data_IF_799595912222
#
_entry.id   IF_799595912222
#
_cell.length_a   1.000
_cell.length_b   1.000
_cell.length_c   1.000
_cell.angle_alpha   90.00
_cell.angle_beta   90.00
_cell.angle_gamma   90.00
#
_symmetry.space_group_name_H-M   'P 1'
#
loop_
_entity.id
_entity.type
_entity.pdbx_description
1 polymer ?
#
# COMPACT_ATOMS: atom_id res chain seq x y z
N UNK A 1 38.00 -24.17 56.56
CA UNK A 1 37.02 -23.35 56.25
C UNK A 1 36.59 -23.37 54.74
N UNK A 2 35.31 -24.16 54.38
CA UNK A 2 34.22 -23.50 53.75
C UNK A 2 34.73 -23.38 52.58
N UNK A 3 33.45 -23.44 51.40
CA UNK A 3 32.02 -23.79 51.18
C UNK A 3 32.19 -24.66 50.01
N UNK A 4 30.90 -25.54 50.25
CA UNK A 4 30.41 -26.20 49.02
C UNK A 4 29.30 -25.06 48.43
N UNK A 5 29.40 -25.32 46.62
CA UNK A 5 28.10 -24.72 46.06
C UNK A 5 27.29 -25.76 45.04
N UNK A 6 26.23 -25.58 45.65
CA UNK A 6 25.30 -26.39 44.89
C UNK A 6 25.16 -26.34 42.91
N UNK A 7 24.07 -27.68 42.85
CA UNK A 7 23.84 -26.92 41.72
C UNK A 7 22.54 -26.34 41.29
N UNK A 8 22.12 -25.28 40.57
CA UNK A 8 20.71 -25.05 39.97
C UNK A 8 20.79 -25.13 38.80
N UNK A 9 20.29 -26.12 37.58
CA UNK A 9 19.79 -25.67 36.83
C UNK A 9 17.93 -25.02 36.52
N UNK A 10 18.39 -23.82 36.59
CA UNK A 10 16.70 -22.95 36.04
C UNK A 10 16.66 -23.29 34.65
N UNK A 11 15.07 -24.21 34.55
CA UNK A 11 14.58 -23.93 33.63
C UNK A 11 13.96 -22.21 33.46
N UNK A 12 14.31 -21.75 32.23
CA UNK A 12 13.41 -20.19 32.41
C UNK A 12 12.94 -20.44 31.01
N UNK A 13 11.73 -20.89 31.66
CA UNK A 13 10.49 -20.73 30.58
C UNK A 13 9.97 -19.32 30.59
N UNK A 14 10.19 -18.38 29.67
CA UNK A 14 9.48 -16.86 30.43
C UNK A 14 9.33 -16.29 28.99
N UNK A 15 8.08 -15.61 28.70
CA UNK A 15 7.82 -15.03 27.80
C UNK A 15 8.61 -13.76 27.36
N UNK A 16 8.55 -13.28 26.39
CA UNK A 16 9.14 -12.46 25.06
C UNK A 16 8.63 -11.00 25.94
N UNK A 17 9.33 -10.76 26.65
CA UNK A 17 9.05 -9.04 27.09
C UNK A 17 9.55 -8.28 25.73
N UNK A 18 8.49 -7.55 25.22
CA UNK A 18 9.04 -6.26 24.97
C UNK A 18 9.58 -5.25 25.21
N UNK A 19 11.16 -5.20 24.94
CA UNK A 19 11.76 -4.38 25.44
C UNK A 19 11.23 -2.92 24.76
N UNK A 20 10.62 -2.46 25.18
CA UNK A 20 10.44 -0.52 24.78
C UNK A 20 11.37 0.51 25.15
N UNK A 21 12.20 0.17 23.97
CA UNK A 21 13.21 1.10 23.68
C UNK A 21 12.99 3.09 23.87
N UNK A 22 13.22 3.46 24.35
CA UNK A 22 12.89 5.25 24.58
C UNK A 22 12.96 5.82 23.20
N UNK A 23 12.01 6.32 22.45
CA UNK A 23 12.16 6.98 21.69
C UNK A 23 10.77 8.41 22.38
N UNK A 24 11.25 9.46 23.10
CA UNK A 24 10.06 9.95 23.29
C UNK A 24 9.55 11.01 22.20
N UNK A 25 8.22 11.54 22.00
CA UNK A 25 7.31 11.88 21.00
C UNK A 25 7.53 11.52 19.81
N UNK A 26 7.00 9.82 19.68
CA UNK A 26 5.76 9.98 18.33
C UNK A 26 4.66 9.71 18.74
N UNK A 27 3.32 9.74 18.40
CA UNK A 27 2.08 10.48 18.82
C UNK A 27 1.19 8.74 18.74
N UNK A 28 0.86 8.50 20.09
CA UNK A 28 0.46 7.16 19.88
C UNK A 28 -0.67 6.33 19.06
N UNK A 29 -1.07 7.03 18.26
CA UNK A 29 -1.49 6.75 17.40
C UNK A 29 -0.77 6.18 15.82
N UNK A 30 0.75 6.47 15.90
CA UNK A 30 1.01 6.19 15.07
C UNK A 30 2.05 4.71 15.74
N UNK A 31 2.08 3.93 16.86
CA UNK A 31 2.64 3.27 17.85
C UNK A 31 1.22 1.62 17.12
N UNK A 32 0.19 2.40 16.64
CA UNK A 32 -0.89 1.19 16.39
C UNK A 32 -0.97 0.86 15.31
N UNK A 33 -0.43 2.12 14.11
CA UNK A 33 -0.13 1.49 13.14
C UNK A 33 1.31 0.92 12.64
N UNK A 34 2.38 1.42 13.01
CA UNK A 34 4.04 0.36 13.55
C UNK A 34 3.43 -0.82 14.06
N UNK A 35 2.79 -1.30 15.11
CA UNK A 35 2.98 -2.60 15.44
C UNK A 35 1.62 -3.42 14.65
N UNK A 36 1.43 -2.87 13.49
CA UNK A 36 1.00 -3.51 12.01
C UNK A 36 2.16 -4.16 11.40
N UNK A 37 3.44 -3.59 11.87
CA UNK A 37 4.73 -3.84 10.71
C UNK A 37 4.91 -5.19 11.62
N UNK A 38 4.39 -5.76 11.92
CA UNK A 38 5.28 -7.10 12.40
C UNK A 38 5.59 -7.98 11.24
N UNK A 39 6.78 -8.45 11.21
CA UNK A 39 7.64 -9.73 9.97
C UNK A 39 6.92 -11.03 10.54
N UNK A 40 5.75 -11.42 10.48
CA UNK A 40 4.49 -12.12 10.33
C UNK A 40 5.49 -13.12 9.91
N UNK A 41 5.61 -14.87 9.96
CA UNK A 41 5.89 -15.52 9.35
C UNK A 41 4.59 -15.68 8.61
N UNK A 42 4.50 -16.83 7.56
CA UNK A 42 3.56 -17.46 6.87
C UNK A 42 2.55 -18.15 7.68
N UNK A 43 1.32 -17.84 8.00
CA UNK A 43 0.59 -18.52 9.31
C UNK A 43 -0.31 -19.64 8.63
N UNK A 44 -0.40 -20.66 9.09
CA UNK A 44 -1.12 -21.65 8.22
C UNK A 44 -2.86 -21.06 8.43
N UNK A 45 -2.96 -21.67 7.41
CA UNK A 45 -5.08 -21.25 7.26
C UNK A 45 -5.60 -21.89 8.13
N UNK A 46 -6.24 -20.55 9.18
CA UNK A 46 -6.85 -21.10 10.30
C UNK A 46 -7.92 -21.09 9.96
N UNK A 47 -8.95 -21.73 10.63
CA UNK A 47 -10.30 -22.05 10.32
C UNK A 47 -11.08 -21.04 11.63
N UNK A 48 -10.83 -20.34 12.38
CA UNK A 48 -11.43 -19.20 13.24
C UNK A 48 -10.86 -18.04 13.31
N UNK A 49 -11.56 -17.53 13.43
CA UNK A 49 -11.33 -15.49 13.04
C UNK A 49 -12.21 -15.31 14.07
N UNK A 50 -11.14 -14.13 14.49
CA UNK A 50 -12.14 -13.26 15.58
C UNK A 50 -12.10 -11.93 14.72
N UNK A 51 -12.85 -10.59 14.78
CA UNK A 51 -13.09 -9.24 14.06
C UNK A 51 -13.32 -8.48 14.90
N UNK A 52 -12.00 -7.58 14.99
CA UNK A 52 -11.75 -6.37 15.89
C UNK A 52 -12.03 -5.16 15.21
N UNK A 53 -13.52 -4.29 15.85
CA UNK A 53 -13.02 -3.08 15.01
C UNK A 53 -12.80 -2.36 15.67
N UNK A 54 -11.78 -0.82 14.76
CA UNK A 54 -10.83 0.18 14.49
C UNK A 54 -11.50 0.90 14.12
N UNK A 55 -10.90 2.35 14.88
CA UNK A 55 -11.25 3.72 14.17
C UNK A 55 -10.36 4.29 13.92
N UNK A 56 -10.51 5.44 12.99
CA UNK A 56 -9.77 6.25 12.20
C UNK A 56 -8.35 6.02 11.61
N UNK A 57 -8.72 5.01 10.45
CA UNK A 57 -10.05 4.62 9.68
C UNK A 57 -11.10 3.76 10.30
N UNK A 58 -12.09 3.59 10.24
CA UNK A 58 -13.02 2.65 10.27
C UNK A 58 -12.98 1.75 9.81
N UNK A 59 -12.44 0.35 10.22
CA UNK A 59 -11.68 -0.48 9.82
C UNK A 59 -11.84 -2.11 10.31
N UNK A 60 -11.98 -2.82 10.08
CA UNK A 60 -12.42 -4.33 10.49
C UNK A 60 -10.36 -5.32 10.75
N UNK A 61 -10.01 -5.51 11.77
CA UNK A 61 -8.94 -6.05 11.88
C UNK A 61 -9.83 -7.86 12.43
N UNK A 62 -9.10 -8.87 11.46
CA UNK A 62 -9.27 -10.14 11.56
C UNK A 62 -7.79 -10.87 12.30
N UNK A 63 -8.22 -11.25 13.17
CA UNK A 63 -7.04 -11.83 14.20
C UNK A 63 -7.58 -13.27 13.76
N UNK A 64 -6.63 -14.41 13.79
CA UNK A 64 -6.47 -16.08 13.88
C UNK A 64 -7.12 -16.53 15.43
N UNK A 65 -6.87 -17.68 15.80
CA UNK A 65 -6.73 -18.03 16.64
C UNK A 65 -5.66 -18.01 18.13
N UNK A 66 -5.00 -17.56 17.31
CA UNK A 66 -3.62 -16.56 18.23
C UNK A 66 -3.54 -15.15 18.68
N UNK A 67 -4.56 -14.53 18.29
CA UNK A 67 -4.60 -13.29 18.06
C UNK A 67 -3.71 -12.69 17.18
N UNK A 68 -3.10 -13.21 16.01
CA UNK A 68 -2.18 -12.60 14.88
C UNK A 68 -3.24 -12.30 13.91
N UNK A 69 -2.64 -11.19 13.31
CA UNK A 69 -3.32 -10.51 12.76
C UNK A 69 -3.38 -10.93 10.86
N UNK A 70 -4.12 -11.38 10.86
CA UNK A 70 -5.00 -11.85 9.24
C UNK A 70 -5.06 -10.87 8.17
N UNK A 71 -6.05 -10.12 8.02
CA UNK A 71 -6.30 -9.39 7.15
C UNK A 71 -6.96 -8.20 7.61
N UNK A 72 -6.88 -6.76 7.17
CA UNK A 72 -7.64 -6.09 7.19
C UNK A 72 -8.36 -5.12 6.63
N UNK A 73 -9.89 -4.75 6.78
CA UNK A 73 -10.55 -4.67 5.74
C UNK A 73 -10.83 -2.96 6.45
N UNK A 74 -10.86 -2.11 5.36
CA UNK A 74 -11.64 -0.66 5.65
C UNK A 74 -12.81 0.08 5.20
N UNK A 75 -13.83 0.06 5.93
CA UNK A 75 -14.91 0.97 5.69
C UNK A 75 -15.24 1.23 3.90
N UNK A 76 -15.82 1.34 3.06
CA UNK A 76 -15.69 2.13 1.90
C UNK A 76 -14.64 1.26 0.82
N UNK A 77 -13.77 0.79 1.54
CA UNK A 77 -12.25 0.16 0.43
C UNK A 77 -13.32 -1.26 0.01
N UNK A 78 -12.59 -1.47 -1.10
CA UNK A 78 -12.31 -3.36 -1.63
C UNK A 78 -11.27 -3.78 -1.76
N UNK A 79 -10.00 -2.67 -1.51
CA UNK A 79 -8.81 -3.12 -1.02
C UNK A 79 -8.70 -3.71 0.04
N UNK A 80 -8.21 -4.92 0.46
CA UNK A 80 -8.14 -5.09 2.07
C UNK A 80 -6.80 -5.61 1.89
N UNK A 81 -5.69 -5.76 3.19
CA UNK A 81 -3.87 -5.86 3.09
C UNK A 81 -4.38 -7.36 4.15
N UNK A 82 -4.01 -8.40 3.52
CA UNK A 82 -3.44 -9.66 4.46
C UNK A 82 -2.49 -9.72 4.34
N UNK A 83 -1.98 -10.68 5.76
CA UNK A 83 -0.89 -11.26 5.94
C UNK A 83 -0.64 -12.24 5.58
N UNK A 84 0.49 -12.52 4.61
CA UNK A 84 1.07 -13.87 3.88
C UNK A 84 2.87 -13.85 3.63
N UNK A 85 3.23 -14.62 3.03
CA UNK A 85 4.57 -14.83 3.07
C UNK A 85 5.27 -13.68 2.65
N UNK A 86 6.46 -14.05 3.14
CA UNK A 86 7.24 -12.33 3.29
C UNK A 86 7.89 -12.44 1.84
N UNK A 87 8.00 -10.88 1.45
CA UNK A 87 9.25 -11.09 0.20
C UNK A 87 9.73 -9.44 -0.37
N UNK A 88 10.25 -9.43 -1.08
CA UNK A 88 11.14 -8.50 -1.41
C UNK A 88 10.94 -7.71 -3.15
N UNK A 89 10.76 -6.29 -2.90
CA UNK A 89 10.71 -5.41 -4.04
C UNK A 89 12.04 -4.73 -4.39
N UNK A 90 12.93 -4.87 -5.44
CA UNK A 90 14.27 -3.88 -5.42
C UNK A 90 14.17 -3.96 -7.05
N UNK A 91 14.64 -2.52 -7.25
CA UNK A 91 14.82 -1.98 -8.57
C UNK A 91 16.33 -1.42 -8.74
N UNK A 92 17.53 -2.48 -8.54
CA UNK A 92 18.43 -2.01 -8.25
C UNK A 92 19.40 -1.40 -9.25
N UNK A 93 18.79 -1.02 -10.75
CA UNK A 93 18.67 0.15 -11.59
C UNK A 93 18.91 1.32 -11.50
N UNK A 94 17.70 1.74 -10.32
CA UNK A 94 16.99 2.78 -10.02
C UNK A 94 17.26 3.57 -8.83
N UNK A 95 17.33 2.36 -7.86
CA UNK A 95 17.35 2.64 -6.65
C UNK A 95 18.05 1.38 -5.18
N UNK A 96 18.84 1.51 -4.61
CA UNK A 96 19.18 0.92 -3.06
C UNK A 96 18.46 0.44 -2.58
N UNK A 97 17.36 0.82 -2.20
CA UNK A 97 16.13 1.14 -1.12
C UNK A 97 15.74 -0.33 -1.41
N UNK A 98 15.58 -0.64 -0.54
CA UNK A 98 14.50 -2.25 -0.68
C UNK A 98 13.05 -2.18 0.27
N UNK A 99 11.81 -2.49 -0.27
CA UNK A 99 10.65 -3.40 0.20
C UNK A 99 10.85 -4.38 0.48
N UNK A 100 11.05 -4.95 2.19
CA UNK A 100 10.49 -6.08 2.62
C UNK A 100 9.34 -6.14 3.24
N UNK A 101 8.26 -7.17 2.58
CA UNK A 101 6.86 -6.96 3.33
C UNK A 101 6.18 -8.59 3.34
N UNK A 102 5.48 -8.66 4.29
CA UNK A 102 4.05 -10.06 4.54
C UNK A 102 3.05 -9.32 3.94
N UNK A 103 2.89 -8.01 3.73
CA UNK A 103 1.58 -7.22 3.11
C UNK A 103 1.15 -7.87 1.92
N UNK A 104 -0.15 -8.36 1.43
CA UNK A 104 -0.54 -8.64 0.40
C UNK A 104 -1.81 -7.81 0.17
N UNK A 105 -2.41 -7.00 -0.83
CA UNK A 105 -3.10 -6.24 -1.05
C UNK A 105 -3.55 -6.75 -2.33
N UNK A 106 -5.54 -7.06 -2.11
CA UNK A 106 -6.01 -7.87 -2.82
C UNK A 106 -7.77 -7.14 -3.10
N UNK A 107 -8.03 -7.17 -3.75
CA UNK A 107 -9.54 -7.00 -3.99
C UNK A 107 -10.49 -7.70 -4.02
N UNK A 108 -11.41 -7.48 -2.54
CA UNK A 108 -12.70 -8.18 -2.51
C UNK A 108 -13.98 -7.77 -3.32
N UNK A 109 -15.22 -8.48 -3.56
CA UNK A 109 -15.90 -8.03 -4.49
C UNK A 109 -16.57 -7.18 -4.66
N UNK A 110 -16.77 -6.18 -3.29
CA UNK A 110 -17.51 -5.31 -2.96
C UNK A 110 -16.44 -4.58 -2.07
N UNK A 111 -17.08 -3.23 -1.57
CA UNK A 111 -16.83 -2.23 -0.65
C UNK A 111 -16.81 -3.00 0.91
N UNK A 112 -15.83 -2.94 1.46
CA UNK A 112 -16.14 -3.24 3.33
C UNK A 112 -17.12 -2.31 4.14
N UNK A 113 -17.95 -3.04 4.30
CA UNK A 113 -18.59 -2.25 5.28
C UNK A 113 -19.03 -2.95 7.22
N UNK A 114 -18.78 -2.40 7.80
CA UNK A 114 -19.31 -2.93 9.02
C UNK A 114 -20.45 -4.31 9.20
N UNK A 115 -20.04 -4.98 9.74
CA UNK A 115 -20.22 -6.25 9.97
C UNK A 115 -20.36 -7.51 8.36
N UNK A 116 -19.87 -6.65 7.67
CA UNK A 116 -19.83 -7.75 6.28
C UNK A 116 -18.69 -8.97 6.35
N UNK A 117 -18.41 -9.22 7.72
CA UNK A 117 -18.10 -10.08 8.20
C UNK A 117 -18.83 -11.56 8.36
N UNK A 118 -20.35 -10.92 8.42
CA UNK A 118 -21.38 -12.15 8.55
C UNK A 118 -22.01 -12.51 7.21
N UNK A 119 -21.45 -11.20 5.78
CA UNK A 119 -22.18 -11.71 4.99
C UNK A 119 -21.47 -13.39 3.74
N UNK A 120 -22.71 -13.45 3.56
CA UNK A 120 -21.87 -14.94 2.95
C UNK A 120 -20.73 -15.50 1.85
N UNK A 121 -20.21 -14.03 1.41
CA UNK A 121 -19.24 -14.11 0.18
C UNK A 121 -18.05 -13.62 0.84
N UNK A 122 -17.89 -13.35 2.48
CA UNK A 122 -16.72 -13.27 3.10
C UNK A 122 -15.89 -14.28 2.79
N UNK A 123 -16.48 -15.34 3.97
CA UNK A 123 -15.54 -16.48 4.74
C UNK A 123 -14.66 -17.28 2.96
N UNK A 124 -15.65 -17.21 2.19
CA UNK A 124 -14.98 -18.31 0.74
C UNK A 124 -13.65 -16.96 0.67
N UNK A 125 -14.21 -16.14 0.46
CA UNK A 125 -13.34 -14.87 -0.52
C UNK A 125 -11.82 -14.99 0.30
N UNK A 126 -12.09 -14.84 1.82
CA UNK A 126 -11.30 -14.58 2.30
C UNK A 126 -10.39 -15.99 2.60
N UNK A 127 -10.70 -17.00 2.68
CA UNK A 127 -9.65 -18.17 2.27
C UNK A 127 -8.94 -18.49 1.10
N UNK A 128 -10.08 -17.82 -0.33
CA UNK A 128 -9.15 -18.12 -1.30
C UNK A 128 -8.01 -16.61 -1.71
N UNK A 129 -8.54 -15.77 -0.43
CA UNK A 129 -7.77 -14.58 -0.94
C UNK A 129 -5.94 -14.93 -0.36
N UNK A 130 -6.58 -15.41 1.11
CA UNK A 130 -5.22 -15.68 1.51
C UNK A 130 -4.03 -16.78 0.92
N UNK A 131 -4.68 -17.89 0.41
CA UNK A 131 -4.31 -19.00 -0.37
C UNK A 131 -3.82 -18.33 -2.16
N UNK A 132 -4.29 -17.06 -2.41
CA UNK A 132 -3.72 -17.14 -3.52
C UNK A 132 -2.42 -16.46 -3.55
N UNK A 133 -1.51 -16.88 -4.76
CA UNK A 133 0.14 -16.67 -4.83
C UNK A 133 0.26 -15.93 -6.13
N UNK A 134 -1.32 -15.80 -6.46
CA UNK A 134 -0.95 -14.70 -8.02
C UNK A 134 -0.22 -13.30 -8.03
N UNK A 135 0.16 -12.04 -8.69
CA UNK A 135 0.52 -11.05 -7.92
C UNK A 135 -0.43 -10.28 -7.70
N UNK A 136 -0.43 -9.29 -6.66
CA UNK A 136 -1.21 -8.71 -6.04
C UNK A 136 -1.42 -7.21 -6.51
N UNK A 137 -1.35 -6.16 -5.75
CA UNK A 137 -1.02 -4.46 -6.27
C UNK A 137 -0.14 -4.40 -6.17
N UNK A 138 1.06 -5.03 -5.03
CA UNK A 138 2.35 -4.67 -4.64
C UNK A 138 3.28 -5.43 -5.72
N UNK A 139 3.13 -6.24 -5.93
CA UNK A 139 3.56 -7.20 -7.17
C UNK A 139 3.20 -6.75 -8.41
N UNK A 140 2.53 -6.69 -8.85
CA UNK A 140 1.62 -5.74 -10.25
C UNK A 140 2.34 -4.55 -10.27
N UNK A 141 2.46 -3.92 -9.86
CA UNK A 141 2.95 -2.24 -9.44
C UNK A 141 4.57 -2.65 -9.55
N UNK A 142 5.57 -3.32 -9.06
CA UNK A 142 6.66 -3.55 -9.00
C UNK A 142 7.03 -4.28 -10.55
N UNK A 143 6.03 -4.75 -11.20
CA UNK A 143 6.55 -5.30 -12.53
C UNK A 143 7.06 -4.20 -13.58
N UNK A 144 6.99 -3.03 -13.55
CA UNK A 144 6.59 -2.14 -14.78
C UNK A 144 8.48 -1.41 -14.85
N UNK A 145 8.93 -1.65 -13.67
CA UNK A 145 9.78 -0.49 -13.09
C UNK A 145 11.08 -1.04 -14.27
N UNK A 146 11.18 -1.89 -15.35
CA UNK A 146 12.42 -1.68 -16.03
C UNK A 146 12.14 -1.48 -17.64
N UNK A 147 10.71 -1.65 -18.10
CA UNK A 147 10.59 -1.34 -19.45
C UNK A 147 9.46 -0.30 -19.55
N UNK A 148 8.74 -0.24 -18.52
CA UNK A 148 7.58 1.15 -19.05
C UNK A 148 8.39 2.63 -19.02
N UNK A 149 8.09 3.16 -20.22
CA UNK A 149 8.60 4.14 -20.07
C UNK A 149 7.89 5.54 -19.51
N UNK A 150 7.85 7.22 -19.37
CA UNK A 150 7.00 8.30 -19.11
C UNK A 150 6.97 8.66 -20.49
N UNK A 151 5.44 9.14 -20.83
CA UNK A 151 5.12 10.12 -21.30
C UNK A 151 3.94 10.88 -20.46
N UNK A 152 3.75 11.98 -20.86
CA UNK A 152 2.92 13.00 -20.75
C UNK A 152 0.88 12.68 -21.52
N UNK A 153 0.63 12.69 -20.71
CA UNK A 153 -1.12 12.17 -21.48
C UNK A 153 -1.03 10.51 -21.71
N UNK A 154 -0.20 9.56 -21.55
CA UNK A 154 -0.04 8.46 -21.75
C UNK A 154 -1.00 7.34 -21.04
N UNK A 155 -1.84 6.55 -20.96
CA UNK A 155 -3.04 5.86 -20.57
C UNK A 155 -2.34 4.71 -20.71
N UNK A 156 -2.90 3.20 -20.15
CA UNK A 156 -2.56 1.91 -20.05
C UNK A 156 -3.00 1.37 -21.02
N UNK A 157 -3.99 2.01 -21.74
CA UNK A 157 -4.28 1.88 -23.45
C UNK A 157 -2.77 1.60 -24.62
N UNK A 158 -1.90 3.38 -24.05
CA UNK A 158 -1.04 3.33 -25.03
C UNK A 158 0.10 2.09 -25.02
N UNK A 159 0.58 2.38 -23.21
CA UNK A 159 1.33 1.24 -22.89
C UNK A 159 1.31 0.07 -23.88
N UNK A 160 0.31 -0.18 -24.16
CA UNK A 160 0.10 -2.03 -23.77
C UNK A 160 -0.47 -1.75 -25.99
N UNK A 161 -0.43 -0.70 -26.60
CA UNK A 161 -0.61 -0.84 -27.87
C UNK A 161 -2.27 -1.07 -28.35
N UNK A 162 -2.85 -1.33 -27.08
CA UNK A 162 -4.57 -1.80 -27.28
C UNK A 162 -5.50 -0.82 -27.95
N UNK A 163 -6.92 -0.86 -28.34
CA UNK A 163 -8.03 -0.14 -28.05
C UNK A 163 -8.69 -0.31 -26.60
N UNK A 164 -9.57 0.71 -25.76
CA UNK A 164 -9.76 0.57 -24.83
C UNK A 164 -10.83 1.51 -24.31
N UNK A 165 -12.46 0.99 -24.39
CA UNK A 165 -13.81 1.43 -23.83
C UNK A 165 -13.92 2.98 -25.42
N UNK A 166 -13.05 2.81 -26.61
CA UNK A 166 -13.41 3.51 -28.06
C UNK A 166 -12.10 4.10 -28.28
N UNK A 167 -11.43 4.74 -27.08
CA UNK A 167 -9.97 4.89 -27.32
C UNK A 167 -9.02 3.89 -27.79
N UNK A 168 -8.51 4.45 -28.94
CA UNK A 168 -7.29 4.11 -29.92
C UNK A 168 -5.88 4.48 -29.07
N UNK A 169 -5.02 3.69 -28.80
CA UNK A 169 -3.45 3.75 -28.69
C UNK A 169 -3.30 4.52 -29.75
N UNK A 170 -2.30 5.53 -29.12
CA UNK A 170 -1.44 6.37 -29.87
C UNK A 170 -0.24 5.24 -30.59
N UNK A 171 0.46 5.26 -31.68
CA UNK A 171 1.62 3.99 -32.29
C UNK A 171 2.96 4.91 -31.68
N UNK A 172 2.94 5.91 -31.55
CA UNK A 172 4.16 6.66 -31.60
C UNK A 172 4.31 6.46 -29.39
N UNK A 173 3.19 5.86 -28.87
CA UNK A 173 3.30 5.88 -27.35
C UNK A 173 3.51 4.38 -27.00
N UNK A 174 3.89 3.83 -27.76
CA UNK A 174 3.79 1.88 -27.15
C UNK A 174 5.13 1.83 -26.27
N UNK A 175 4.33 1.00 -24.96
CA UNK A 175 5.33 1.09 -23.82
C UNK A 175 5.13 2.94 -23.28
N UNK A 176 4.65 3.55 -23.01
CA UNK A 176 4.53 4.58 -22.39
C UNK A 176 3.34 4.85 -21.41
N UNK A 177 3.59 5.59 -20.57
CA UNK A 177 2.54 5.41 -19.41
C UNK A 177 2.69 6.73 -18.61
N UNK A 178 1.89 7.70 -18.11
CA UNK A 178 2.60 8.42 -17.37
C UNK A 178 1.93 8.15 -15.54
N UNK A 179 2.10 8.99 -15.08
CA UNK A 179 1.13 8.49 -13.07
C UNK A 179 -0.07 7.85 -13.10
N UNK A 180 -0.82 8.89 -13.96
CA UNK A 180 -2.29 8.24 -13.32
C UNK A 180 -2.76 7.08 -14.65
N UNK A 181 -2.18 7.24 -15.48
CA UNK A 181 -2.23 6.03 -16.83
C UNK A 181 -1.61 4.30 -16.19
N UNK A 182 -0.33 4.58 -15.12
CA UNK A 182 0.31 3.83 -14.44
C UNK A 182 -0.37 2.92 -13.78
N UNK A 183 -1.41 4.05 -12.16
CA UNK A 183 -2.37 3.46 -12.21
C UNK A 183 -3.55 2.78 -12.23
N UNK A 184 -4.01 3.08 -13.53
CA UNK A 184 -4.95 2.73 -13.81
C UNK A 184 -4.61 1.35 -15.13
N UNK A 185 -3.38 1.63 -15.26
CA UNK A 185 -2.44 -0.09 -15.54
C UNK A 185 -2.56 -1.40 -14.67
N UNK A 186 -1.82 -0.99 -13.51
CA UNK A 186 -2.16 -1.59 -12.27
C UNK A 186 -3.25 -2.05 -11.50
N UNK A 187 -4.41 -1.36 -11.54
CA UNK A 187 -5.52 -1.37 -10.71
C UNK A 187 -6.60 -1.69 -11.62
N UNK A 188 -6.81 -1.29 -12.56
CA UNK A 188 -7.65 -1.27 -13.77
C UNK A 188 -7.33 -2.09 -14.61
N UNK A 189 -6.45 -2.58 -15.66
CA UNK A 189 -6.40 -3.08 -16.26
C UNK A 189 -5.69 -4.62 -15.88
N UNK A 190 -5.22 -4.52 -14.77
CA UNK A 190 -3.74 -5.63 -14.69
C UNK A 190 -5.02 -6.29 -13.15
N UNK A 191 -5.66 -5.53 -12.75
CA UNK A 191 -6.40 -6.35 -11.28
C UNK A 191 -8.01 -5.78 -11.48
N UNK A 192 -8.47 -5.31 -12.28
CA UNK A 192 -10.17 -5.21 -12.87
C UNK A 192 -10.60 -4.56 -11.74
N UNK A 193 -10.42 -3.51 -11.17
CA UNK A 193 -10.64 -1.91 -10.27
C UNK A 193 -11.43 -1.68 -11.61
N UNK A 194 -12.69 -0.69 -11.41
CA UNK A 194 -13.37 0.01 -12.51
C UNK A 194 -12.32 1.24 -12.74
N UNK A 195 -12.44 1.48 -14.02
CA UNK A 195 -12.20 2.71 -14.91
C UNK A 195 -13.17 3.22 -15.03
N UNK A 196 -13.18 4.78 -15.32
CA UNK A 196 -13.95 5.83 -15.44
C UNK A 196 -14.86 6.56 -14.31
N UNK A 197 -16.14 6.61 -14.85
CA UNK A 197 -17.60 6.97 -14.14
C UNK A 197 -17.43 5.84 -12.83
N UNK A 198 -17.57 6.45 -11.57
CA UNK A 198 -17.46 5.30 -10.58
C UNK A 198 -16.44 4.13 -10.21
N UNK A 199 -15.06 4.64 -10.98
CA UNK A 199 -14.19 3.84 -11.18
C UNK A 199 -12.47 4.78 -10.48
N UNK A 200 -11.50 4.72 -11.24
CA UNK A 200 -10.03 5.42 -11.10
C UNK A 200 -10.66 6.45 -12.41
N UNK A 201 -10.60 7.39 -12.73
CA UNK A 201 -11.14 8.40 -13.38
C UNK A 201 -9.45 8.76 -14.42
N UNK A 202 -9.40 9.34 -15.86
CA UNK A 202 -8.26 9.62 -16.05
C UNK A 202 -7.10 10.42 -15.66
N UNK A 203 -7.96 11.54 -15.31
CA UNK A 203 -6.68 12.59 -15.17
C UNK A 203 -6.60 12.71 -13.10
N UNK A 204 -5.58 13.18 -12.78
CA UNK A 204 -5.37 13.77 -11.37
C UNK A 204 -6.40 14.34 -10.74
N UNK A 205 -6.71 15.69 -11.70
CA UNK A 205 -7.26 16.64 -10.92
C UNK A 205 -8.67 15.94 -10.91
N UNK A 206 -9.44 15.16 -11.64
CA UNK A 206 -10.61 14.27 -11.55
C UNK A 206 -10.42 13.22 -10.89
N UNK A 207 -9.19 12.99 -9.85
CA UNK A 207 -8.83 11.54 -9.11
C UNK A 207 -9.19 12.51 -7.83
N UNK A 208 -8.80 13.88 -8.00
CA UNK A 208 -9.13 14.44 -6.26
C UNK A 208 -10.23 14.80 -6.13
N UNK A 209 -11.73 15.17 -6.55
CA UNK A 209 -12.97 14.91 -6.43
C UNK A 209 -13.55 14.02 -6.71
N UNK A 210 -12.92 12.55 -7.48
CA UNK A 210 -14.11 11.20 -7.55
C UNK A 210 -13.88 10.50 -6.05
N UNK A 211 -14.90 9.88 -6.34
CA UNK A 211 -15.26 8.82 -4.72
C UNK A 211 -14.39 7.53 -4.81
N UNK A 212 -13.22 7.91 -4.87
CA UNK A 212 -12.04 6.45 -4.55
C UNK A 212 -12.37 5.59 -3.75
N UNK A 213 -13.13 4.75 -3.84
CA UNK A 213 -12.41 3.96 -2.54
C UNK A 213 -13.14 4.64 -1.10
N UNK A 214 -12.67 4.56 0.15
CA UNK A 214 -12.17 5.07 1.42
C UNK A 214 -11.54 6.06 1.23
N UNK A 215 -11.62 7.60 1.54
CA UNK A 215 -11.10 8.45 1.44
C UNK A 215 -10.64 8.55 3.12
N UNK A 216 -9.06 8.22 3.11
CA UNK A 216 -8.23 7.81 4.24
C UNK A 216 -7.63 9.38 4.82
N UNK A 217 -7.43 10.42 3.87
CA UNK A 217 -7.25 11.86 4.01
C UNK A 217 -7.49 12.37 3.08
N UNK A 218 -7.87 13.62 3.05
CA UNK A 218 -8.17 14.68 1.76
C UNK A 218 -7.86 16.04 2.20
N UNK A 219 -7.00 16.74 1.46
CA UNK A 219 -6.61 18.45 1.48
C UNK A 219 -5.51 18.37 2.94
N UNK A 220 -4.20 17.23 2.83
CA UNK A 220 -2.97 16.73 3.72
C UNK A 220 -2.15 17.71 3.67
N UNK A 221 -1.98 18.39 2.66
CA UNK A 221 -0.90 19.23 2.53
C UNK A 221 -0.18 20.36 3.59
N UNK A 222 1.27 19.46 3.79
CA UNK A 222 2.17 20.09 4.49
C UNK A 222 1.71 18.98 6.36
N UNK A 223 0.66 18.00 6.22
CA UNK A 223 0.33 17.23 7.04
C UNK A 223 1.48 16.45 7.31
N UNK A 224 2.70 16.39 8.42
CA UNK A 224 2.88 15.44 9.00
C UNK A 224 2.46 14.07 9.15
N UNK A 225 1.21 14.09 9.90
CA UNK A 225 0.80 13.41 10.25
C UNK A 225 0.19 12.30 9.62
N UNK A 226 -0.58 12.74 8.57
CA UNK A 226 -1.20 12.14 7.37
C UNK A 226 -0.50 11.02 6.62
N UNK A 227 1.15 11.32 6.70
CA UNK A 227 1.89 10.28 5.95
C UNK A 227 1.62 8.69 6.23
N UNK A 228 1.20 8.94 7.84
CA UNK A 228 1.24 7.38 8.60
C UNK A 228 0.53 7.24 8.53
N UNK A 229 -0.79 7.43 7.57
CA UNK A 229 -2.11 6.74 7.47
C UNK A 229 -2.09 6.19 6.62
N UNK A 230 -1.27 6.01 5.57
CA UNK A 230 -1.35 5.42 4.35
C UNK A 230 -1.03 3.66 4.84
N UNK A 231 -1.61 2.50 3.93
CA UNK A 231 -1.74 1.32 3.67
C UNK A 231 -0.73 1.06 2.49
N UNK A 232 0.13 -0.28 2.57
CA UNK A 232 0.25 -0.24 1.13
C UNK A 232 -0.64 -1.02 0.46
N UNK A 233 -0.65 -0.13 -0.68
CA UNK A 233 -1.77 -0.52 -1.75
C UNK A 233 -2.73 0.61 -2.01
N UNK A 234 -1.96 1.43 -1.26
CA UNK A 234 -3.09 2.91 -1.24
C UNK A 234 -2.97 3.75 -2.47
N UNK A 235 -3.89 4.75 -3.01
CA UNK A 235 -3.25 5.59 -4.07
C UNK A 235 -3.15 6.63 -3.44
N UNK A 236 -1.89 7.26 -3.82
CA UNK A 236 -1.37 8.91 -3.27
C UNK A 236 -1.85 9.57 -4.06
N UNK A 237 -2.37 10.79 -3.77
CA UNK A 237 -2.62 12.06 -4.69
C UNK A 237 -1.59 13.23 -4.44
N UNK A 238 -1.15 13.44 -4.83
CA UNK A 238 0.03 14.89 -4.77
C UNK A 238 -0.25 15.74 -5.51
N UNK A 239 0.19 17.05 -4.69
CA UNK A 239 -0.04 18.28 -5.40
C UNK A 239 1.89 18.78 -5.25
N UNK A 240 2.39 18.77 -6.56
CA UNK A 240 3.60 18.88 -6.52
C UNK A 240 3.88 20.04 -7.31
N UNK A 241 3.21 21.01 -7.84
CA UNK A 241 3.48 22.26 -8.43
C UNK A 241 3.50 23.05 -7.64
N UNK A 242 4.35 24.54 -8.17
CA UNK A 242 4.31 25.24 -7.03
C UNK A 242 3.14 26.15 -6.52
N UNK A 243 1.89 25.95 -7.16
CA UNK A 243 0.27 26.31 -6.63
C UNK A 243 0.19 25.54 -5.94
N UNK A 244 -0.02 24.26 -5.19
CA UNK A 244 -0.55 23.63 -4.59
C UNK A 244 -1.88 23.65 -4.23
N UNK A 245 -2.71 23.81 -5.28
CA UNK A 245 -4.05 23.69 -5.67
C UNK A 245 -4.62 22.73 -5.95
N UNK A 246 -4.11 21.54 -6.92
CA UNK A 246 -4.66 20.82 -7.57
C UNK A 246 -3.63 19.41 -7.90
N UNK A 247 -4.55 18.40 -8.03
CA UNK A 247 -3.90 17.46 -7.54
C UNK A 247 -2.77 17.08 -9.45
N UNK A 248 -1.98 17.12 -9.27
CA UNK A 248 -1.27 16.87 -10.92
C UNK A 248 -0.62 15.55 -10.78
N UNK A 249 0.17 14.90 -9.55
CA UNK A 249 0.80 13.56 -9.41
C UNK A 249 0.15 12.47 -8.76
N UNK A 250 0.60 11.68 -9.25
CA UNK A 250 -0.32 10.02 -8.27
C UNK A 250 0.71 8.58 -7.98
N UNK A 251 0.70 8.47 -7.16
CA UNK A 251 1.55 7.24 -6.78
C UNK A 251 0.38 6.27 -6.15
N UNK A 252 1.84 4.68 -5.80
CA UNK A 252 1.42 3.62 -5.19
C UNK A 252 1.73 3.69 -3.88
N UNK A 253 1.35 3.54 -2.66
CA UNK A 253 2.20 3.26 -1.53
C UNK A 253 2.45 1.78 -1.29
N UNK A 254 3.79 2.06 -1.21
CA UNK A 254 4.02 0.13 -0.86
C UNK A 254 4.65 -0.36 0.37
N UNK A 255 5.19 0.57 0.88
CA UNK A 255 5.31 0.30 2.43
C UNK A 255 6.34 1.25 3.00
N UNK A 256 7.29 0.40 3.36
CA UNK A 256 8.65 0.68 4.63
C UNK A 256 9.82 0.13 4.02
N UNK A 257 10.75 0.62 3.51
CA UNK A 257 11.44 0.03 3.30
C UNK A 257 13.21 -0.31 4.08
N UNK A 258 14.14 -0.85 3.66
CA UNK A 258 15.21 -1.31 4.68
C UNK A 258 16.15 -0.05 5.34
N UNK A 259 15.25 0.72 4.91
CA UNK A 259 16.31 2.47 5.92
C UNK A 259 15.06 2.51 6.55
N UNK A 260 13.72 2.12 6.82
CA UNK A 260 12.67 2.55 7.68
C UNK A 260 11.75 3.34 7.31
N UNK A 261 11.82 4.20 5.75
CA UNK A 261 11.65 5.24 4.89
C UNK A 261 10.08 4.38 4.23
N UNK A 262 8.94 5.74 4.37
CA UNK A 262 7.56 5.32 3.79
C UNK A 262 7.96 5.35 2.41
N UNK A 263 7.76 4.29 1.34
CA UNK A 263 8.15 4.40 -0.05
C UNK A 263 6.72 4.09 -0.82
N UNK A 264 6.54 5.00 -1.44
CA UNK A 264 5.55 4.75 -2.98
C UNK A 264 6.27 4.34 -4.38
N UNK A 265 5.67 3.68 -4.92
CA UNK A 265 6.02 3.82 -6.67
C UNK A 265 5.15 4.88 -7.56
N UNK A 266 5.32 5.05 -8.49
CA UNK A 266 5.09 6.28 -9.32
C UNK A 266 5.52 6.38 -10.90
N UNK A 267 4.80 6.55 -12.20
CA UNK A 267 5.71 7.07 -13.04
C UNK A 267 5.88 8.21 -13.42
N UNK A 268 7.11 8.84 -13.57
CA UNK A 268 8.04 9.41 -13.70
C UNK A 268 8.54 9.76 -15.17
N UNK A 269 9.01 11.50 -15.05
CA UNK A 269 9.54 11.87 -16.34
C UNK A 269 11.47 11.71 -16.28
N UNK A 270 11.42 11.58 -14.53
CA UNK A 270 12.76 10.99 -14.32
C UNK A 270 12.58 10.08 -13.26
N UNK A 271 13.25 8.86 -13.34
CA UNK A 271 13.80 8.31 -14.27
C UNK A 271 13.27 7.74 -15.50
N UNK A 272 12.44 8.12 -15.84
CA UNK A 272 11.39 7.54 -17.31
C UNK A 272 10.86 6.35 -16.84
N UNK A 273 9.79 6.74 -16.12
CA UNK A 273 8.63 5.48 -16.55
C UNK A 273 8.66 5.26 -14.69
N UNK A 274 7.58 4.11 -14.13
CA UNK A 274 7.51 3.79 -13.01
C UNK A 274 8.72 3.49 -12.15
N UNK A 275 8.83 4.21 -11.20
CA UNK A 275 10.35 3.73 -10.23
C UNK A 275 9.87 4.25 -8.59
N UNK A 276 10.36 3.67 -7.86
CA UNK A 276 10.16 4.30 -6.11
C UNK A 276 11.65 4.75 -6.08
N UNK A 277 12.59 4.92 -6.55
CA UNK A 277 14.03 5.30 -6.72
C UNK A 277 14.05 6.64 -6.36
N UNK A 278 15.07 7.24 -6.10
CA UNK A 278 15.30 8.77 -5.61
C UNK A 278 15.65 10.04 -6.15
N UNK A 279 15.67 9.50 -8.21
CA UNK A 279 16.08 10.48 -9.25
C UNK A 279 15.47 11.03 -9.28
N UNK A 280 15.36 12.76 -9.15
CA UNK A 280 14.15 13.99 -9.45
C UNK A 280 13.30 13.89 -8.29
N UNK A 281 13.62 13.42 -7.06
CA UNK A 281 12.70 13.85 -6.23
C UNK A 281 12.63 12.20 -5.45
N UNK A 282 13.01 11.99 -4.28
CA UNK A 282 12.73 11.23 -3.35
C UNK A 282 11.35 10.47 -3.47
N UNK A 283 11.21 8.89 -3.71
CA UNK A 283 10.22 8.74 -3.48
C UNK A 283 9.74 7.88 -2.36
N UNK A 284 9.56 9.25 -1.27
CA UNK A 284 9.42 9.03 0.00
C UNK A 284 8.08 10.03 1.15
N UNK A 285 7.22 9.72 1.54
CA UNK A 285 6.49 10.37 2.79
C UNK A 285 6.77 11.23 3.64
N UNK A 286 8.18 10.61 4.22
CA UNK A 286 8.44 10.87 5.23
C UNK A 286 9.72 11.97 5.77
N UNK A 287 10.00 12.51 4.73
CA UNK A 287 10.79 13.45 4.57
C UNK A 287 10.20 14.77 4.15
N UNK A 288 11.30 15.86 4.05
CA UNK A 288 10.57 17.22 3.62
C UNK A 288 11.09 18.01 2.30
N UNK A 289 11.06 16.49 1.53
CA UNK A 289 10.92 16.18 -0.63
C UNK A 289 9.54 17.09 -1.05
N UNK A 290 9.24 17.35 -1.92
CA UNK A 290 8.14 17.96 -2.75
C UNK A 290 6.91 16.70 -2.60
N UNK A 291 7.21 15.67 -2.77
CA UNK A 291 5.79 14.29 -2.39
C UNK A 291 5.66 14.67 -1.29
N UNK A 292 6.40 14.95 0.22
CA UNK A 292 5.97 14.55 1.04
C UNK A 292 5.40 15.49 1.82
N UNK A 293 6.00 17.23 0.99
CA UNK A 293 4.90 18.41 1.35
C UNK A 293 4.13 18.32 0.65
N UNK A 294 4.15 17.65 -0.87
CA UNK A 294 2.90 17.91 -1.61
C UNK A 294 1.69 16.44 -1.50
N UNK A 295 1.76 15.96 -0.09
CA UNK A 295 0.74 14.84 0.13
C UNK A 295 -0.34 15.31 0.10
N UNK A 296 -1.56 15.63 -0.94
CA UNK A 296 -3.02 15.82 -0.88
C UNK A 296 -3.73 14.81 -0.51
N UNK A 297 -3.60 13.54 -0.60
CA UNK A 297 -4.48 12.68 -0.10
C UNK A 297 -4.07 11.36 -0.22
N UNK A 298 -5.05 10.55 0.17
CA UNK A 298 -5.05 8.82 0.07
C UNK A 298 -6.40 8.72 0.41
N UNK A 299 -5.92 7.57 -0.49
CA UNK A 299 -7.55 7.03 -1.01
C UNK A 299 -6.84 5.09 -0.75
N UNK A 300 -8.18 4.80 -0.01
CA UNK A 300 -7.84 3.18 -0.23
C UNK A 300 -9.00 2.87 -1.15
N UNK A 301 -9.03 2.02 -2.01
CA UNK A 301 -9.51 1.78 -3.56
C UNK A 301 -10.60 0.56 -2.83
#
# INVERSE_FOLDING_TARGET
MRTAVLLSTVLASGAAVVHLAQAQDIPARARDNSAIVAIGQAHPVSTTYSFVRLDGPARTAVLDEHDRLVATFTDGARSAVLSGPSRTFADPRRTSAVVTTTNWVRFAPQAWTAGAEQAAWFRPWLAQALADRSPDVLAVATQYVTFAHYADDADYNDFLGIAAKGVRARKDRLGDVDSAGYARLVYGYRLGYPLGAGGIPRTPPEMQSAPLGAAIASNALGSAQTRFLAQPGDLLLFSTDGNKTAVDHVGIYLGVDDAGQQRFIASRGTPNGPSFGDSSGRSVLDDDGPYAAGLWGIRRL
#
